data_IF_081639250400
#
_entry.id   IF_081639250400
#
_cell.length_a   1.000
_cell.length_b   1.000
_cell.length_c   1.000
_cell.angle_alpha   90.00
_cell.angle_beta   90.00
_cell.angle_gamma   90.00
#
_symmetry.space_group_name_H-M   'P 1'
#
loop_
_entity.id
_entity.type
_entity.pdbx_description
1 polymer ?
#
# COMPACT_ATOMS: atom_id res chain seq x y z
N UNK A 1 -17.74 5.26 -23.91
CA UNK A 1 -17.78 6.38 -22.58
C UNK A 1 -16.65 6.13 -22.23
N UNK A 2 -15.53 6.98 -22.00
CA UNK A 2 -14.18 6.63 -21.67
C UNK A 2 -14.10 7.19 -20.19
N UNK A 3 -14.54 6.59 -19.28
CA UNK A 3 -14.61 6.98 -17.70
C UNK A 3 -13.14 6.77 -17.67
N UNK A 4 -12.75 8.26 -16.69
CA UNK A 4 -11.83 8.23 -16.06
C UNK A 4 -11.15 6.96 -15.71
N UNK A 5 -11.47 6.27 -15.18
CA UNK A 5 -11.29 4.56 -14.41
C UNK A 5 -10.64 3.44 -15.83
N UNK A 6 -11.02 4.30 -16.93
CA UNK A 6 -10.76 2.89 -18.32
C UNK A 6 -9.60 3.66 -18.79
N UNK A 7 -9.22 4.37 -19.83
CA UNK A 7 -8.29 5.12 -19.71
C UNK A 7 -8.33 6.98 -19.86
N UNK A 8 -6.87 7.15 -19.79
CA UNK A 8 -6.27 8.66 -19.57
C UNK A 8 -5.27 8.56 -20.50
N UNK A 9 -5.08 10.39 -21.04
CA UNK A 9 -4.19 10.14 -22.36
C UNK A 9 -4.57 8.94 -23.50
N UNK A 10 -5.03 8.52 -23.76
CA UNK A 10 -4.93 7.59 -24.39
C UNK A 10 -4.56 5.74 -23.95
N UNK A 11 -4.26 6.08 -22.57
CA UNK A 11 -3.60 4.55 -21.76
C UNK A 11 -3.96 3.64 -20.81
N UNK A 12 -4.32 3.06 -20.40
CA UNK A 12 -5.31 2.37 -18.96
C UNK A 12 -4.83 2.72 -17.90
N UNK A 13 -5.90 3.63 -17.27
CA UNK A 13 -5.56 3.89 -16.19
C UNK A 13 -4.61 3.35 -15.06
N UNK A 14 -5.26 2.07 -15.34
CA UNK A 14 -4.49 1.11 -14.04
C UNK A 14 -3.26 1.14 -14.18
N UNK A 15 -2.57 1.45 -15.57
CA UNK A 15 -0.89 1.04 -15.45
C UNK A 15 -0.18 2.37 -15.65
N UNK A 16 -1.48 4.02 -14.96
CA UNK A 16 -0.39 5.02 -14.42
C UNK A 16 -0.49 4.54 -12.91
N UNK A 17 -1.70 4.30 -12.68
CA UNK A 17 -2.18 4.51 -11.06
C UNK A 17 -1.50 3.15 -10.15
N UNK A 18 -0.76 2.30 -10.64
CA UNK A 18 -0.04 1.12 -9.93
C UNK A 18 1.34 1.94 -9.63
N UNK A 19 2.31 2.46 -10.39
CA UNK A 19 3.10 3.25 -10.26
C UNK A 19 3.06 3.70 -8.67
N UNK A 20 2.09 4.67 -8.41
CA UNK A 20 1.76 5.49 -6.85
C UNK A 20 1.56 4.23 -5.88
N UNK A 21 1.16 3.28 -6.77
CA UNK A 21 1.03 2.38 -5.17
C UNK A 21 2.05 1.62 -4.88
N UNK A 22 3.10 0.87 -5.60
CA UNK A 22 4.54 0.27 -5.69
C UNK A 22 5.40 1.46 -5.00
N UNK A 23 5.15 2.97 -4.71
CA UNK A 23 6.27 3.72 -4.46
C UNK A 23 5.49 4.36 -2.42
N UNK A 24 4.13 4.14 -2.70
CA UNK A 24 3.48 4.55 -1.33
C UNK A 24 3.27 3.99 -0.30
N UNK A 25 2.97 2.36 -0.48
CA UNK A 25 2.80 1.85 0.32
C UNK A 25 4.21 1.21 0.63
N UNK A 26 5.44 1.11 0.16
CA UNK A 26 6.39 0.83 0.72
C UNK A 26 7.36 1.68 1.49
N UNK A 27 6.76 3.06 1.35
CA UNK A 27 7.12 4.50 1.52
C UNK A 27 6.84 4.46 2.84
N UNK A 28 5.32 4.40 2.71
CA UNK A 28 4.70 4.46 4.27
C UNK A 28 4.97 3.11 4.91
N UNK A 29 4.81 1.83 4.83
CA UNK A 29 5.89 0.68 5.37
C UNK A 29 6.83 1.16 6.19
N UNK A 30 8.16 1.71 5.81
CA UNK A 30 8.99 1.89 6.14
C UNK A 30 9.17 2.90 7.23
N UNK A 31 8.99 4.19 6.75
CA UNK A 31 8.39 5.37 8.15
C UNK A 31 7.50 4.66 8.99
N UNK A 32 6.35 3.65 8.69
CA UNK A 32 6.22 3.08 9.84
C UNK A 32 6.70 2.02 10.65
N UNK A 33 7.81 1.24 10.41
CA UNK A 33 8.96 0.18 11.55
C UNK A 33 9.35 2.00 12.04
N UNK A 34 9.79 2.86 11.50
CA UNK A 34 10.93 3.33 11.71
C UNK A 34 10.23 4.27 13.09
N UNK A 35 8.99 4.84 12.84
CA UNK A 35 8.24 5.27 13.95
C UNK A 35 8.44 4.38 14.89
N UNK A 36 7.44 2.75 14.56
CA UNK A 36 7.64 1.61 15.40
C UNK A 36 8.96 1.83 16.48
N UNK A 37 9.91 1.83 16.27
CA UNK A 37 11.17 1.79 16.99
C UNK A 37 11.59 2.93 17.63
N UNK A 38 11.18 4.33 16.83
CA UNK A 38 11.73 5.56 17.26
C UNK A 38 10.54 6.59 17.60
N UNK A 39 10.25 6.30 18.93
CA UNK A 39 8.99 7.25 19.76
C UNK A 39 8.90 8.87 18.92
N UNK A 40 10.54 9.25 19.33
CA UNK A 40 10.75 10.67 18.82
C UNK A 40 10.38 10.59 17.33
N UNK A 41 10.76 9.80 16.20
CA UNK A 41 10.36 10.06 14.75
C UNK A 41 9.17 9.91 14.70
N UNK A 42 7.68 9.04 15.42
CA UNK A 42 6.82 9.22 15.60
C UNK A 42 6.02 10.35 15.13
N UNK A 43 6.02 11.15 16.84
CA UNK A 43 5.98 12.45 17.64
C UNK A 43 6.15 12.91 15.96
N UNK A 44 7.38 13.37 15.55
CA UNK A 44 7.57 14.10 14.32
C UNK A 44 7.19 14.09 12.90
N UNK A 45 7.38 13.28 12.68
CA UNK A 45 7.03 12.66 11.00
C UNK A 45 5.58 11.87 10.89
N UNK A 46 5.42 11.36 12.22
CA UNK A 46 3.75 10.68 11.95
C UNK A 46 2.95 11.01 11.05
N UNK A 47 2.52 12.48 10.75
CA UNK A 47 1.71 12.92 10.49
C UNK A 47 2.21 12.78 8.50
N UNK A 48 3.24 12.98 8.49
CA UNK A 48 3.78 12.69 6.76
C UNK A 48 3.32 10.90 6.32
N UNK A 49 3.65 10.08 7.33
CA UNK A 49 3.85 8.50 7.08
C UNK A 49 2.33 8.20 7.28
N UNK A 50 1.30 8.82 7.56
CA UNK A 50 -0.15 8.64 8.49
C UNK A 50 -0.81 9.17 7.02
N UNK A 51 -0.30 10.67 6.00
CA UNK A 51 -0.47 10.99 5.04
C UNK A 51 0.01 10.06 3.74
N UNK A 52 0.54 9.62 3.65
CA UNK A 52 1.75 8.94 2.86
C UNK A 52 0.61 7.67 2.75
N UNK A 53 0.22 6.77 4.07
CA UNK A 53 -0.73 5.66 4.05
C UNK A 53 -1.77 6.03 3.52
N UNK A 54 -2.38 7.00 4.15
CA UNK A 54 -3.94 7.25 3.77
C UNK A 54 -4.06 7.46 2.02
N UNK A 55 -3.07 8.29 1.59
CA UNK A 55 -3.04 8.74 0.01
C UNK A 55 -2.67 7.19 -0.58
N UNK A 56 -1.90 6.39 -0.25
CA UNK A 56 -1.50 4.77 -0.50
C UNK A 56 -2.91 4.38 -0.66
N UNK A 57 -3.38 4.14 0.37
CA UNK A 57 -4.80 3.73 0.75
C UNK A 57 -6.11 3.75 -0.50
N UNK A 58 -6.06 5.16 -0.58
CA UNK A 58 -6.93 6.06 -1.30
C UNK A 58 -6.66 5.32 -2.96
N UNK A 59 -5.37 5.47 -3.47
CA UNK A 59 -4.51 5.02 -4.92
C UNK A 59 -5.03 3.78 -4.83
N UNK A 60 -4.68 2.58 -3.99
CA UNK A 60 -5.28 0.72 -4.09
C UNK A 60 -6.26 1.33 -4.75
N UNK A 61 -7.42 1.67 -4.11
CA UNK A 61 -8.72 1.41 -4.19
C UNK A 61 -8.70 1.82 -6.03
N UNK A 62 -8.26 2.93 -6.01
CA UNK A 62 -8.57 3.46 -7.27
C UNK A 62 -7.50 2.61 -8.24
N UNK A 63 -6.94 1.68 -7.98
CA UNK A 63 -5.44 0.83 -8.95
C UNK A 63 -7.30 -0.26 -9.26
N UNK A 64 -7.35 -1.05 -7.80
CA UNK A 64 -7.95 -2.25 -7.58
C UNK A 64 -9.11 -1.42 -9.19
N UNK A 65 -10.31 -0.48 -8.95
CA UNK A 65 -10.86 -0.03 -9.60
C UNK A 65 -11.18 0.32 -10.93
N UNK A 66 -9.77 0.74 -11.61
CA UNK A 66 -9.73 0.92 -12.71
C UNK A 66 -8.89 -0.56 -13.24
N UNK A 67 -8.26 -1.06 -12.80
CA UNK A 67 -7.92 -2.64 -13.13
C UNK A 67 -9.20 -3.53 -13.78
N UNK A 68 -10.24 -3.54 -12.47
CA UNK A 68 -11.57 -4.20 -13.12
C UNK A 68 -11.95 -3.96 -14.42
N UNK A 69 -12.10 -1.62 -14.78
CA UNK A 69 -12.59 -1.66 -15.94
C UNK A 69 -11.54 -2.47 -16.68
N UNK A 70 -10.56 -2.38 -16.69
CA UNK A 70 -9.63 -2.48 -17.70
C UNK A 70 -9.62 -4.29 -18.25
N UNK A 71 -10.22 -5.11 -17.19
CA UNK A 71 -10.40 -6.49 -17.09
C UNK A 71 -11.52 -6.68 -17.76
N UNK A 72 -12.53 -5.76 -18.46
CA UNK A 72 -13.39 -6.11 -19.62
C UNK A 72 -12.53 -5.85 -20.89
N UNK A 73 -11.92 -5.29 -20.96
CA UNK A 73 -11.12 -5.19 -22.75
C UNK A 73 -10.42 -6.53 -22.86
N UNK A 74 -9.22 -6.76 -21.33
CA UNK A 74 -8.39 -7.65 -21.80
C UNK A 74 -8.66 -8.71 -21.10
N UNK A 75 -9.74 -9.63 -20.51
CA UNK A 75 -9.48 -10.42 -19.63
C UNK A 75 -9.19 -10.29 -18.25
N UNK A 76 -9.65 -11.12 -17.17
CA UNK A 76 -9.29 -10.91 -15.87
C UNK A 76 -8.03 -11.96 -15.73
N UNK A 77 -6.57 -11.10 -15.49
CA UNK A 77 -5.64 -12.08 -15.18
C UNK A 77 -5.60 -12.23 -13.65
N UNK A 78 -5.80 -13.81 -13.68
CA UNK A 78 -5.75 -14.61 -11.94
C UNK A 78 -4.07 -15.01 -12.27
N UNK A 79 -3.63 -15.14 -11.09
CA UNK A 79 -4.02 -14.55 -10.04
C UNK A 79 -4.18 -13.34 -9.74
N UNK A 80 -3.50 -12.45 -10.43
CA UNK A 80 -3.42 -10.97 -10.25
C UNK A 80 -4.33 -10.28 -9.42
N UNK A 81 -5.49 -10.46 -10.01
CA UNK A 81 -6.60 -9.84 -9.39
C UNK A 81 -7.29 -10.14 -8.23
N UNK A 82 -7.02 -11.49 -7.60
CA UNK A 82 -7.14 -11.62 -6.93
C UNK A 82 -6.38 -10.88 -5.55
N UNK A 83 -4.92 -11.04 -5.90
CA UNK A 83 -4.65 -10.80 -5.06
C UNK A 83 -4.50 -9.19 -4.96
N UNK A 84 -4.61 -8.38 -5.92
CA UNK A 84 -4.87 -6.60 -6.05
C UNK A 84 -6.30 -6.66 -5.31
N UNK A 85 -7.09 -7.52 -5.33
CA UNK A 85 -8.43 -7.44 -4.53
C UNK A 85 -8.50 -7.30 -2.89
N UNK A 86 -7.06 -7.96 -2.67
CA UNK A 86 -7.53 -7.60 -1.39
C UNK A 86 -6.06 -6.90 -0.58
N UNK A 87 -5.31 -6.41 -1.42
CA UNK A 87 -4.38 -5.16 -1.16
C UNK A 87 -5.10 -3.76 -0.73
N UNK A 88 -5.79 -3.23 -0.60
CA UNK A 88 -7.18 -2.12 0.51
C UNK A 88 -7.14 -2.81 1.97
N UNK A 89 -7.41 -4.14 1.90
CA UNK A 89 -7.33 -3.69 3.21
C UNK A 89 -6.27 -4.18 3.90
N UNK A 90 -4.98 -4.43 3.39
CA UNK A 90 -3.52 -4.03 4.38
C UNK A 90 -3.14 -2.88 3.96
N UNK A 91 -3.36 -2.16 3.06
CA UNK A 91 -3.37 -0.90 3.19
C UNK A 91 -3.88 -0.05 4.06
N UNK A 92 -5.53 -0.03 4.40
CA UNK A 92 -6.42 0.26 5.45
C UNK A 92 -5.78 -0.13 6.53
N UNK A 93 -5.32 -1.22 7.31
CA UNK A 93 -4.76 -1.87 8.19
C UNK A 93 -3.53 -1.03 8.33
N UNK A 94 -2.41 -0.78 7.36
CA UNK A 94 -1.82 0.23 7.34
C UNK A 94 -2.07 1.47 8.02
N UNK A 95 -2.68 2.06 7.44
CA UNK A 95 -2.97 3.08 7.59
C UNK A 95 -3.63 3.93 9.03
N UNK A 96 -4.36 2.90 9.68
CA UNK A 96 -4.94 2.68 10.78
C UNK A 96 -4.47 2.32 11.85
N UNK A 97 -3.21 1.92 11.62
CA UNK A 97 -2.22 1.32 12.58
C UNK A 97 -0.95 2.40 12.93
N UNK A 98 -0.90 3.13 11.88
CA UNK A 98 -0.43 3.85 11.76
C UNK A 98 -0.41 5.41 12.42
N UNK A 99 -1.74 5.94 11.85
CA UNK A 99 -2.26 6.66 12.18
C UNK A 99 -2.15 6.58 13.93
N UNK A 100 -3.08 5.30 14.80
CA UNK A 100 -3.35 4.69 15.95
C UNK A 100 -2.04 5.33 16.77
N UNK A 101 -0.26 4.85 16.20
CA UNK A 101 0.78 4.69 16.93
C UNK A 101 0.87 6.46 16.92
N UNK A 102 0.54 7.03 15.64
CA UNK A 102 1.04 8.67 15.96
C UNK A 102 0.54 9.29 17.21
N UNK A 103 -0.93 9.00 16.71
CA UNK A 103 -1.64 10.02 17.88
C UNK A 103 -1.60 9.58 19.60
N UNK A 104 -1.06 8.19 19.68
CA UNK A 104 -0.77 7.50 20.79
C UNK A 104 0.95 8.44 21.31
N UNK A 105 1.58 8.30 20.52
CA UNK A 105 3.00 8.35 20.84
C UNK A 105 2.77 10.11 21.14
N UNK A 106 2.08 10.71 20.44
CA UNK A 106 2.28 12.26 20.44
C UNK A 106 1.30 12.84 21.76
N UNK A 107 0.27 11.82 22.24
CA UNK A 107 -0.38 12.44 23.59
C UNK A 107 0.69 11.29 24.83
N UNK A 108 1.47 10.79 24.48
CA UNK A 108 2.51 10.40 24.89
C UNK A 108 3.69 10.61 25.64
N UNK A 109 3.40 12.06 24.32
CA UNK A 109 5.30 12.65 24.30
C UNK A 109 6.16 12.72 25.28
N UNK A 110 5.64 13.52 26.48
CA UNK A 110 6.29 13.76 27.75
C UNK A 110 7.03 12.30 28.22
N UNK A 111 6.44 11.28 28.04
CA UNK A 111 7.02 10.08 29.16
C UNK A 111 8.40 9.68 28.15
N UNK A 112 9.08 8.77 29.10
CA UNK A 112 10.53 8.75 28.16
C UNK A 112 10.53 7.17 27.70
N UNK A 113 9.74 6.47 28.29
CA UNK A 113 8.93 5.10 27.86
C UNK A 113 7.33 4.78 27.30
N UNK A 114 7.29 4.34 26.30
CA UNK A 114 6.02 3.70 26.05
C UNK A 114 5.26 2.41 27.15
N UNK A 115 4.09 3.01 27.24
CA UNK A 115 3.17 2.10 27.61
C UNK A 115 3.18 1.33 26.91
N UNK A 116 2.94 -0.17 28.08
CA UNK A 116 2.78 -1.73 27.69
C UNK A 116 1.93 -1.66 26.12
N UNK A 117 0.82 -1.04 26.64
CA UNK A 117 0.36 -1.45 25.17
C UNK A 117 0.01 -0.33 23.80
N UNK A 118 1.03 0.57 23.77
CA UNK A 118 1.96 1.59 22.76
C UNK A 118 3.01 0.49 22.40
N UNK A 119 3.58 -0.22 22.88
CA UNK A 119 4.47 -1.40 22.51
C UNK A 119 4.08 -2.51 21.90
N UNK A 120 3.03 -2.74 22.16
CA UNK A 120 2.49 -3.98 21.78
C UNK A 120 1.78 -3.41 20.06
N UNK A 121 0.95 -2.05 20.36
CA UNK A 121 0.90 -1.33 19.03
C UNK A 121 1.83 -1.25 18.03
N UNK A 122 3.00 -0.77 18.55
CA UNK A 122 4.44 -0.96 17.71
C UNK A 122 4.78 -2.13 17.19
N UNK A 123 4.52 -3.19 17.94
CA UNK A 123 4.88 -4.35 17.36
C UNK A 123 3.52 -4.86 16.12
N UNK A 124 2.77 -4.36 16.67
CA UNK A 124 1.41 -4.86 15.16
C UNK A 124 1.80 -3.58 14.21
N UNK A 125 2.15 -2.79 14.37
CA UNK A 125 2.35 -1.79 12.94
C UNK A 125 3.78 -2.43 12.31
N UNK A 126 4.62 -2.83 12.86
CA UNK A 126 5.68 -3.46 12.13
C UNK A 126 5.37 -4.90 11.21
N UNK A 127 4.81 -5.82 12.06
CA UNK A 127 3.59 -6.38 11.33
C UNK A 127 2.99 -6.20 10.06
N UNK A 128 2.77 -5.83 10.38
CA UNK A 128 1.16 -4.76 9.35
C UNK A 128 2.08 -4.72 7.82
N UNK A 129 3.14 -3.67 8.30
CA UNK A 129 3.84 -2.84 7.18
C UNK A 129 4.67 -4.20 6.69
N UNK A 130 5.03 -4.80 7.43
CA UNK A 130 5.83 -6.35 6.78
C UNK A 130 4.79 -6.91 6.08
N UNK A 131 3.43 -7.40 6.20
CA UNK A 131 2.41 -8.09 5.76
C UNK A 131 1.60 -6.95 4.61
N UNK A 132 2.02 -5.70 4.06
CA UNK A 132 1.41 -4.83 2.94
C UNK A 132 2.74 -4.43 2.28
N UNK A 133 3.84 -4.62 2.39
CA UNK A 133 5.12 -4.79 1.57
C UNK A 133 4.96 -6.28 1.38
N UNK A 134 5.11 -7.10 1.89
CA UNK A 134 4.85 -8.55 0.57
C UNK A 134 3.53 -8.59 0.06
N UNK A 135 2.41 -7.90 0.27
CA UNK A 135 1.27 -8.76 -0.61
C UNK A 135 1.11 -7.67 -1.94
N UNK A 136 2.19 -6.37 -1.38
CA UNK A 136 2.33 -5.07 -2.89
C UNK A 136 3.36 -5.83 -3.79
N UNK A 137 4.51 -6.70 -3.26
CA UNK A 137 5.58 -7.48 -4.02
C UNK A 137 4.26 -8.27 -4.97
N UNK A 138 3.42 -9.70 -4.18
CA UNK A 138 3.01 -10.62 -5.06
C UNK A 138 2.19 -10.39 -5.39
N UNK A 139 1.14 -8.63 -5.40
CA UNK A 139 0.79 -8.28 -6.84
C UNK A 139 1.08 -7.65 -7.84
N UNK A 140 2.44 -6.90 -7.81
CA UNK A 140 3.02 -6.84 -8.40
C UNK A 140 3.82 -7.77 -9.47
N UNK A 141 4.78 -9.03 -8.62
CA UNK A 141 4.58 -9.89 -9.06
C UNK A 141 3.91 -10.53 -10.49
N UNK A 142 2.77 -10.99 -9.63
CA UNK A 142 1.98 -11.81 -10.63
C UNK A 142 1.22 -10.96 -11.47
N UNK A 143 1.24 -9.25 -11.70
CA UNK A 143 0.44 -8.39 -12.66
C UNK A 143 1.91 -8.50 -13.48
N UNK A 144 2.94 -8.51 -13.22
CA UNK A 144 4.27 -8.48 -14.33
C UNK A 144 4.48 -9.59 -15.22
N UNK A 145 3.79 -10.97 -14.31
CA UNK A 145 3.50 -12.44 -15.31
C UNK A 145 2.91 -12.45 -16.26
N UNK A 146 1.54 -11.82 -16.06
CA UNK A 146 0.23 -11.71 -16.80
C UNK A 146 0.51 -10.92 -18.01
N UNK A 147 1.48 -9.95 -17.98
CA UNK A 147 1.55 -9.30 -19.05
C UNK A 147 3.19 -9.62 -19.60
N UNK A 148 4.11 -9.95 -19.13
CA UNK A 148 5.35 -10.11 -19.67
C UNK A 148 6.10 -11.59 -20.14
N UNK A 149 5.32 -12.19 -19.33
CA UNK A 149 6.07 -13.86 -19.08
C UNK A 149 5.49 -14.47 -20.60
N UNK A 150 4.43 -14.29 -21.44
CA UNK A 150 4.67 -14.80 -22.61
C UNK A 150 5.49 -14.03 -23.70
N UNK A 151 5.66 -12.92 -23.76
CA UNK A 151 6.71 -12.07 -24.41
C UNK A 151 8.36 -12.55 -24.11
N UNK A 152 8.47 -12.87 -22.84
CA UNK A 152 9.71 -13.17 -22.68
C UNK A 152 10.37 -14.74 -23.09
N UNK A 153 9.43 -15.35 -22.99
CA UNK A 153 9.20 -16.96 -23.38
C UNK A 153 9.64 -17.19 -25.29
N UNK A 154 8.91 -16.21 -25.57
CA UNK A 154 9.47 -16.25 -27.44
C UNK A 154 10.50 -15.57 -27.36
N UNK A 155 11.54 -14.88 -27.22
CA UNK A 155 12.85 -14.61 -27.14
C UNK A 155 13.97 -15.42 -26.54
N UNK A 156 13.28 -16.55 -25.91
CA UNK A 156 14.70 -17.44 -25.78
C UNK A 156 14.18 -18.64 -26.77
#
# INVERSE_FOLDING_TARGET
>A
MDSAFDTIFGLPTHVLVVHFVVVLLPLAAIGAVIMAIKQRWSVRFGPVVAALAFVGLGVTVVAKESGQAFAQRVGTPMPHAELANTLPFFALALFVTVAALWLLDRKGSAKRKRPIGVAILAILVIAVAALTTLWTIRVGHSGSEAVWQAIVQKTQ
#
